data_IF_464383279069
#
_entry.id   IF_464383279069
#
_cell.length_a   1.000
_cell.length_b   1.000
_cell.length_c   1.000
_cell.angle_alpha   90.00
_cell.angle_beta   90.00
_cell.angle_gamma   90.00
#
_symmetry.space_group_name_H-M   'P 1'
#
loop_
_entity.id
_entity.type
_entity.pdbx_description
1 polymer ?
#
# COMPACT_ATOMS: atom_id res chain seq x y z
N UNK A 1 28.56 -24.22 26.66
CA UNK A 1 27.89 -24.97 25.19
C UNK A 1 29.15 -24.98 24.33
N UNK A 2 29.35 -23.85 23.58
CA UNK A 2 30.35 -24.12 22.47
C UNK A 2 31.56 -24.66 23.07
N UNK A 3 32.29 -24.05 24.10
CA UNK A 3 33.14 -24.28 24.74
C UNK A 3 33.61 -25.56 25.42
N UNK A 4 32.13 -26.14 25.92
CA UNK A 4 32.44 -27.57 26.27
C UNK A 4 32.18 -28.83 25.04
N UNK A 5 31.82 -28.69 24.29
CA UNK A 5 31.36 -29.21 22.67
C UNK A 5 32.34 -29.67 22.32
N UNK A 6 33.35 -28.05 22.14
CA UNK A 6 34.66 -28.57 21.63
C UNK A 6 35.62 -29.23 23.03
N UNK A 7 35.30 -29.38 24.01
CA UNK A 7 36.43 -29.86 24.81
C UNK A 7 36.00 -31.52 25.33
N UNK A 8 34.75 -32.02 24.09
CA UNK A 8 34.32 -33.48 24.33
C UNK A 8 33.54 -33.72 25.58
N UNK A 9 33.13 -32.40 26.44
CA UNK A 9 32.67 -33.30 27.66
C UNK A 9 31.16 -32.78 27.72
N UNK A 10 30.70 -33.48 26.81
CA UNK A 10 28.98 -33.54 26.32
C UNK A 10 28.83 -34.98 26.46
N UNK A 11 28.23 -35.34 27.80
CA UNK A 11 27.27 -36.81 27.56
C UNK A 11 26.21 -36.73 26.60
N UNK A 12 25.98 -37.81 26.25
CA UNK A 12 24.99 -38.31 25.48
C UNK A 12 23.42 -37.90 25.61
N UNK A 13 22.99 -38.19 27.07
CA UNK A 13 21.67 -37.93 27.42
C UNK A 13 21.57 -36.40 27.55
N UNK A 14 23.05 -35.58 27.63
CA UNK A 14 22.54 -34.49 27.60
C UNK A 14 22.70 -33.83 26.01
N UNK A 15 23.05 -34.26 25.61
CA UNK A 15 23.11 -33.82 23.93
C UNK A 15 21.67 -34.07 23.50
N UNK A 16 21.19 -34.95 23.01
CA UNK A 16 19.51 -35.07 23.01
C UNK A 16 19.06 -34.30 23.78
N UNK A 17 19.07 -34.03 25.47
CA UNK A 17 18.36 -32.81 25.62
C UNK A 17 18.37 -31.35 25.50
N UNK A 18 19.88 -30.90 25.00
CA UNK A 18 19.43 -29.98 24.51
C UNK A 18 19.16 -29.45 22.99
N UNK A 19 19.43 -30.50 22.36
CA UNK A 19 18.88 -30.76 21.01
C UNK A 19 17.54 -30.06 20.80
N UNK A 20 16.12 -31.10 21.72
CA UNK A 20 15.23 -30.99 22.63
C UNK A 20 14.81 -29.37 22.45
N UNK A 21 15.46 -29.06 23.65
CA UNK A 21 15.76 -27.64 24.15
C UNK A 21 15.24 -26.39 23.51
N UNK A 22 16.44 -26.74 22.33
CA UNK A 22 16.76 -26.00 21.31
C UNK A 22 15.94 -25.54 20.43
N UNK A 23 15.15 -26.91 19.82
CA UNK A 23 14.01 -26.96 19.00
C UNK A 23 13.02 -26.19 19.62
N UNK A 24 12.82 -26.54 20.86
CA UNK A 24 11.69 -25.71 21.56
C UNK A 24 11.81 -24.64 21.39
N UNK A 25 13.17 -23.98 21.29
CA UNK A 25 13.30 -22.58 22.13
C UNK A 25 13.44 -21.74 20.85
N UNK A 26 13.50 -22.22 19.76
CA UNK A 26 13.69 -21.72 18.41
C UNK A 26 11.99 -21.85 17.66
N UNK A 27 11.34 -22.82 17.77
CA UNK A 27 9.74 -22.74 17.57
C UNK A 27 9.07 -21.62 18.83
N UNK A 28 8.92 -22.07 19.69
CA UNK A 28 8.67 -20.47 20.75
C UNK A 28 9.38 -18.92 19.86
N UNK A 29 10.64 -18.55 20.13
CA UNK A 29 11.27 -17.60 19.30
C UNK A 29 10.64 -17.57 17.85
N UNK A 30 10.28 -18.30 17.07
CA UNK A 30 9.63 -17.75 15.56
C UNK A 30 8.24 -17.06 15.92
N UNK A 31 7.47 -18.42 16.44
CA UNK A 31 6.11 -17.98 17.13
C UNK A 31 5.90 -16.45 18.27
N UNK A 32 6.52 -16.26 18.65
CA UNK A 32 6.69 -15.03 19.67
C UNK A 32 7.15 -13.88 18.65
N UNK A 33 8.30 -13.96 17.80
CA UNK A 33 8.45 -13.15 16.77
C UNK A 33 7.32 -12.52 15.74
N UNK A 34 6.57 -13.33 15.35
CA UNK A 34 5.63 -13.34 14.39
C UNK A 34 4.18 -12.28 15.26
N UNK A 35 3.30 -12.80 16.37
CA UNK A 35 2.75 -12.28 17.63
C UNK A 35 3.50 -10.56 17.43
N UNK A 36 4.92 -10.35 18.18
CA UNK A 36 5.19 -9.51 18.13
C UNK A 36 5.15 -8.25 17.44
N UNK A 37 5.59 -8.62 15.74
CA UNK A 37 5.58 -8.23 14.44
C UNK A 37 4.03 -7.93 14.53
N UNK A 38 2.61 -9.14 14.68
CA UNK A 38 1.91 -8.26 14.85
C UNK A 38 1.18 -7.25 15.14
N UNK A 39 1.66 -7.60 16.54
CA UNK A 39 1.11 -5.97 17.86
C UNK A 39 1.97 -4.96 17.28
N UNK A 40 3.24 -4.72 16.91
CA UNK A 40 3.47 -3.71 16.25
C UNK A 40 3.14 -3.02 14.96
N UNK A 41 3.07 -3.88 13.90
CA UNK A 41 1.61 -3.58 12.61
C UNK A 41 0.58 -2.97 13.35
N UNK A 42 -0.24 -3.44 14.10
CA UNK A 42 -1.54 -2.81 14.74
C UNK A 42 -1.64 -1.53 15.26
N UNK A 43 -0.54 -1.43 15.89
CA UNK A 43 -0.16 -0.21 16.66
C UNK A 43 0.09 0.73 15.68
N UNK A 44 0.74 0.25 14.76
CA UNK A 44 1.88 1.27 13.89
C UNK A 44 0.12 1.79 13.05
N UNK A 45 -0.56 1.23 12.45
CA UNK A 45 -2.23 1.16 11.98
C UNK A 45 -3.17 2.24 12.65
N UNK A 46 -3.15 1.78 14.15
CA UNK A 46 -3.67 2.51 14.60
C UNK A 46 -3.60 3.92 14.69
N UNK A 47 -2.38 4.09 15.32
CA UNK A 47 -1.48 5.68 15.01
C UNK A 47 -1.72 6.14 13.77
N UNK A 48 -1.40 5.50 12.71
CA UNK A 48 -1.51 5.92 11.29
C UNK A 48 -3.00 6.64 10.71
N UNK A 49 -4.17 5.62 11.32
CA UNK A 49 -5.57 6.47 11.38
C UNK A 49 -5.66 7.32 12.24
N UNK A 50 -5.40 7.00 13.78
CA UNK A 50 -5.35 8.33 14.33
C UNK A 50 -4.80 10.06 13.83
N UNK A 51 -3.76 9.73 13.04
CA UNK A 51 -3.11 10.89 12.56
C UNK A 51 -4.04 11.17 11.45
N UNK A 52 -4.54 10.38 10.52
CA UNK A 52 -5.17 10.77 9.46
C UNK A 52 -6.53 11.01 9.58
N UNK A 53 -7.05 10.85 11.01
CA UNK A 53 -8.56 11.18 11.66
C UNK A 53 -8.67 12.85 11.50
N UNK A 54 -7.31 13.33 11.68
CA UNK A 54 -7.40 14.77 11.97
C UNK A 54 -7.44 15.43 10.73
N UNK A 55 -7.18 14.77 9.63
CA UNK A 55 -7.15 15.20 8.30
C UNK A 55 -7.66 14.65 7.12
N UNK A 56 -8.50 14.49 7.41
CA UNK A 56 -9.97 14.05 6.70
C UNK A 56 -10.48 15.41 5.91
N UNK A 57 -10.35 15.54 4.77
CA UNK A 57 -10.72 16.30 3.60
C UNK A 57 -9.24 17.49 3.09
N UNK A 58 -7.65 16.72 3.37
CA UNK A 58 -6.62 17.23 2.86
C UNK A 58 -6.46 16.36 1.68
N UNK A 59 -5.81 17.29 0.81
CA UNK A 59 -5.15 16.73 -0.34
C UNK A 59 -3.65 16.14 -0.01
N UNK A 60 -3.19 15.03 -0.72
CA UNK A 60 -2.21 14.54 -1.13
C UNK A 60 -1.42 13.69 -2.26
N UNK A 61 -0.40 13.97 -2.76
CA UNK A 61 0.05 12.54 -3.24
C UNK A 61 0.63 11.80 -3.07
N UNK A 62 0.70 10.20 -3.78
CA UNK A 62 0.77 8.97 -2.91
C UNK A 62 0.71 8.60 -4.44
N UNK A 63 1.31 7.30 -4.05
CA UNK A 63 2.04 6.35 -5.31
C UNK A 63 0.92 4.86 -5.02
N UNK A 64 0.84 4.00 -6.04
CA UNK A 64 -0.28 3.06 -6.02
C UNK A 64 0.37 2.14 -5.73
N UNK A 65 0.60 1.66 -4.45
CA UNK A 65 1.25 0.49 -3.78
C UNK A 65 0.80 -1.19 -4.08
N UNK A 66 -0.68 -1.32 -4.18
CA UNK A 66 -1.54 -2.53 -4.48
C UNK A 66 -2.94 -1.98 -5.30
N UNK A 67 -3.36 -2.90 -6.24
CA UNK A 67 -4.10 -2.74 -7.01
C UNK A 67 -5.11 -4.24 -6.76
N UNK A 68 -6.11 -4.22 -5.83
CA UNK A 68 -7.32 -5.09 -6.37
C UNK A 68 -8.47 -5.07 -7.54
N UNK A 69 -9.32 -6.41 -7.34
CA UNK A 69 -10.39 -6.07 -7.87
C UNK A 69 -11.89 -5.32 -7.66
N UNK A 70 -11.44 -4.59 -6.00
CA UNK A 70 -12.25 -3.55 -5.44
C UNK A 70 -12.03 -2.44 -5.33
N UNK A 71 -10.69 -1.89 -6.08
CA UNK A 71 -10.44 -0.70 -5.52
C UNK A 71 -8.84 -0.51 -5.50
N UNK A 72 -7.78 -0.04 -5.05
CA UNK A 72 -6.59 0.00 -5.07
C UNK A 72 -6.26 1.01 -3.78
N UNK A 73 -4.64 0.24 -3.31
CA UNK A 73 -4.72 1.08 -2.16
C UNK A 73 -3.46 2.11 -2.37
N UNK A 74 -3.59 3.16 -2.03
CA UNK A 74 -2.58 4.59 -2.08
C UNK A 74 -1.26 4.67 -0.75
N UNK A 75 -0.13 4.69 -1.42
CA UNK A 75 0.70 5.01 -0.35
C UNK A 75 1.01 6.20 0.05
N UNK A 76 1.56 6.99 0.92
CA UNK A 76 1.79 8.50 1.07
C UNK A 76 3.05 8.78 1.02
N UNK A 77 3.90 9.94 1.22
CA UNK A 77 5.05 9.65 1.09
C UNK A 77 5.83 9.58 2.63
N UNK A 78 4.64 9.62 3.69
CA UNK A 78 4.88 9.15 4.97
C UNK A 78 4.66 7.88 5.42
N UNK A 79 4.34 6.96 4.61
CA UNK A 79 4.39 5.55 4.83
C UNK A 79 2.89 5.16 4.93
N UNK A 80 1.50 6.01 5.38
CA UNK A 80 0.43 5.62 5.29
C UNK A 80 0.04 5.54 3.62
N UNK A 81 -0.67 4.37 4.25
CA UNK A 81 -1.32 3.43 3.44
C UNK A 81 -2.64 4.09 3.21
N UNK A 82 -3.85 3.88 2.14
CA UNK A 82 -5.06 4.32 2.31
C UNK A 82 -5.85 3.65 1.16
N UNK A 83 -7.14 3.28 1.36
CA UNK A 83 -7.67 1.98 0.20
C UNK A 83 -8.46 3.15 -0.59
N UNK A 84 -8.67 3.62 -2.22
CA UNK A 84 -9.48 3.98 -2.97
C UNK A 84 -10.04 3.01 -3.19
N UNK A 85 -11.70 2.99 -3.15
CA UNK A 85 -12.61 1.81 -3.44
C UNK A 85 -12.79 1.97 -4.96
N UNK A 86 -12.80 1.35 -5.59
CA UNK A 86 -13.64 1.37 -7.01
C UNK A 86 -14.95 2.04 -7.47
N UNK A 87 -15.61 2.15 -6.68
CA UNK A 87 -16.76 2.47 -6.20
C UNK A 87 -16.83 4.29 -6.37
N UNK A 88 -15.36 4.61 -5.61
CA UNK A 88 -15.69 6.04 -5.19
C UNK A 88 -14.96 6.57 -6.80
N UNK A 89 -14.31 6.29 -7.92
CA UNK A 89 -13.81 6.35 -9.37
C UNK A 89 -15.18 6.40 -10.19
N UNK A 90 -15.98 7.56 -9.78
CA UNK A 90 -17.26 8.20 -10.44
C UNK A 90 -17.33 8.61 -11.97
N UNK A 91 -15.80 8.80 -11.83
CA UNK A 91 -15.76 8.80 -13.82
C UNK A 91 -15.79 7.67 -14.91
N UNK A 92 -15.59 6.61 -14.48
CA UNK A 92 -15.75 5.83 -15.49
C UNK A 92 -15.85 3.96 -15.22
N UNK A 93 -16.45 3.22 -16.03
CA UNK A 93 -16.55 1.58 -15.40
C UNK A 93 -14.81 0.98 -15.39
N UNK A 94 -14.35 0.68 -14.51
CA UNK A 94 -13.12 0.23 -14.42
C UNK A 94 -12.85 -1.34 -14.73
N UNK A 95 -12.33 -1.86 -15.32
CA UNK A 95 -12.22 -3.48 -15.22
C UNK A 95 -10.82 -3.91 -14.60
N UNK A 96 -10.34 -4.71 -13.73
CA UNK A 96 -9.35 -5.34 -13.14
C UNK A 96 -8.90 -5.97 -14.60
N UNK A 97 -7.81 -5.69 -15.08
CA UNK A 97 -6.79 -7.00 -15.16
C UNK A 97 -5.29 -7.21 -14.90
N UNK A 98 -5.97 -8.79 -14.24
CA UNK A 98 -5.42 -9.26 -13.10
C UNK A 98 -3.32 -9.74 -14.03
N UNK A 99 -3.62 -9.92 -15.60
CA UNK A 99 -2.34 -9.64 -15.63
C UNK A 99 -1.27 -8.38 -15.73
N UNK A 100 -1.53 -7.35 -15.58
CA UNK A 100 -1.10 -5.87 -15.72
C UNK A 100 -0.94 -5.15 -14.37
N UNK A 101 -1.75 -6.06 -13.30
CA UNK A 101 -1.83 -5.59 -11.87
C UNK A 101 -2.70 -3.97 -12.16
N UNK A 102 -3.66 -3.86 -12.81
CA UNK A 102 -3.88 -2.41 -13.19
C UNK A 102 -5.39 -2.49 -13.38
N UNK A 103 -6.19 -1.35 -13.36
CA UNK A 103 -7.35 -0.86 -13.60
C UNK A 103 -7.60 -0.08 -14.82
N UNK A 104 -8.43 -0.39 -15.38
CA UNK A 104 -8.50 0.62 -17.19
C UNK A 104 -10.22 0.54 -17.46
N UNK A 105 -10.09 1.63 -16.85
CA UNK A 105 -11.38 2.29 -17.61
C UNK A 105 -11.97 1.87 -18.49
N UNK A 106 -13.58 2.02 -18.98
CA UNK A 106 -13.91 1.56 -20.30
C UNK A 106 -14.30 3.04 -21.39
N UNK A 107 -14.42 3.63 -20.93
CA UNK A 107 -14.67 4.76 -21.00
C UNK A 107 -13.68 6.27 -21.67
N UNK A 108 -12.83 6.68 -20.50
CA UNK A 108 -12.03 7.68 -20.04
C UNK A 108 -10.60 6.82 -20.52
N UNK A 109 -10.13 5.47 -20.88
CA UNK A 109 -8.66 4.85 -21.42
C UNK A 109 -8.23 4.86 -19.93
N UNK A 110 -8.23 6.32 -19.02
CA UNK A 110 -7.64 6.02 -17.56
C UNK A 110 -7.25 4.48 -17.10
N UNK A 111 -5.74 4.52 -16.70
CA UNK A 111 -5.10 3.21 -16.15
C UNK A 111 -4.88 3.95 -15.34
N UNK A 112 -4.74 2.99 -13.95
CA UNK A 112 -4.23 3.19 -12.81
C UNK A 112 -3.33 1.65 -12.17
N UNK A 113 -2.14 1.81 -12.51
CA UNK A 113 -1.23 0.83 -12.25
C UNK A 113 0.03 1.03 -11.05
N UNK A 114 -0.02 -0.67 -10.77
CA UNK A 114 1.00 -0.68 -9.39
C UNK A 114 2.19 0.79 -9.78
N UNK A 115 2.17 1.58 -8.81
CA UNK A 115 3.97 2.43 -8.91
C UNK A 115 3.09 3.55 -9.38
N UNK A 116 2.21 4.05 -10.21
CA UNK A 116 1.67 5.42 -10.58
C UNK A 116 1.32 6.23 -9.59
N UNK A 117 1.71 7.47 -10.01
CA UNK A 117 1.78 9.12 -8.62
C UNK A 117 0.05 9.21 -8.81
N UNK A 118 -0.50 9.32 -7.81
CA UNK A 118 -1.70 9.77 -8.06
C UNK A 118 -2.05 10.86 -6.34
N UNK A 119 -3.04 11.87 -7.42
CA UNK A 119 -3.54 12.97 -6.32
C UNK A 119 -4.70 12.24 -5.38
N UNK A 120 -4.16 12.18 -3.96
CA UNK A 120 -5.69 11.57 -3.26
C UNK A 120 -6.14 12.75 -2.27
N UNK A 121 -7.65 12.35 -2.09
CA UNK A 121 -7.79 13.21 -0.57
C UNK A 121 -8.17 12.41 0.05
N UNK A 122 -8.59 12.86 1.58
CA UNK A 122 -8.53 11.57 2.58
C UNK A 122 -10.10 11.91 2.80
N UNK A 123 -10.95 11.25 2.69
CA UNK A 123 -12.29 10.69 2.47
C UNK A 123 -12.80 10.60 4.08
N UNK A 124 -12.28 9.25 4.66
CA UNK A 124 -13.06 8.97 5.80
C UNK A 124 -11.55 7.90 6.60
N UNK A 125 -11.72 8.00 7.98
CA UNK A 125 -11.11 7.39 8.86
C UNK A 125 -11.97 6.45 9.35
N UNK A 126 -11.30 5.22 9.59
CA UNK A 126 -11.82 4.55 10.46
C UNK A 126 -10.93 3.87 11.71
N UNK A 127 -11.42 4.03 12.81
CA UNK A 127 -10.37 3.68 13.80
C UNK A 127 -10.58 2.82 14.72
N UNK A 128 -12.06 2.22 14.53
CA UNK A 128 -11.98 0.72 15.09
C UNK A 128 -11.12 -0.27 14.16
N UNK A 129 -11.31 -0.46 12.59
CA UNK A 129 -10.52 -1.09 11.93
C UNK A 129 -9.40 -0.62 11.82
N UNK A 130 -8.79 0.48 12.01
CA UNK A 130 -7.25 0.97 11.84
C UNK A 130 -7.53 1.62 9.89
N UNK A 131 -8.40 1.73 9.10
CA UNK A 131 -8.64 1.64 7.99
C UNK A 131 -8.65 2.91 7.26
N UNK A 132 -7.96 3.66 6.58
CA UNK A 132 -8.51 4.70 5.99
C UNK A 132 -8.42 4.63 4.74
N UNK A 133 -9.47 5.59 3.99
CA UNK A 133 -10.16 5.63 2.50
C UNK A 133 -10.04 6.90 2.06
N UNK A 134 -9.36 7.23 0.88
CA UNK A 134 -9.31 7.83 0.25
C UNK A 134 -10.36 8.09 -0.69
N UNK A 135 -10.14 9.04 -1.63
CA UNK A 135 -10.75 9.28 -3.25
C UNK A 135 -9.94 10.24 -4.10
N UNK A 136 -9.81 9.69 -5.25
CA UNK A 136 -9.10 10.18 -6.40
C UNK A 136 -9.44 11.16 -6.83
N UNK A 137 -8.36 12.34 -6.89
CA UNK A 137 -9.23 14.13 -7.33
C UNK A 137 -8.30 13.56 -9.02
N UNK A 138 -8.95 13.92 -10.05
CA UNK A 138 -8.67 14.28 -11.09
C UNK A 138 -8.08 15.91 -11.61
N UNK A 139 -6.95 16.21 -11.39
CA UNK A 139 -6.64 17.09 -12.17
C UNK A 139 -6.92 17.71 -13.46
N UNK A 140 -8.47 18.34 -13.70
CA UNK A 140 -9.17 18.83 -15.09
C UNK A 140 -8.08 20.25 -15.42
N UNK A 141 -6.67 19.81 -14.98
CA UNK A 141 -5.87 21.25 -15.49
C UNK A 141 -4.52 20.51 -16.80
N UNK A 142 -4.40 19.06 -16.12
CA UNK A 142 -3.34 19.00 -17.41
C UNK A 142 -4.05 18.68 -18.59
N UNK A 143 -5.55 17.76 -18.88
CA UNK A 143 -6.36 18.03 -20.01
C UNK A 143 -6.26 19.51 -20.10
N UNK A 144 -6.12 20.46 -19.81
CA UNK A 144 -6.56 21.75 -20.73
C UNK A 144 -5.38 22.27 -21.24
N UNK A 145 -3.99 21.92 -20.41
CA UNK A 145 -2.91 22.77 -21.50
C UNK A 145 -2.38 22.14 -22.71
N UNK A 146 -3.28 20.61 -22.73
CA UNK A 146 -2.46 19.60 -23.86
C UNK A 146 -3.63 20.00 -25.06
N UNK A 147 -4.74 20.35 -24.68
CA UNK A 147 -6.37 20.90 -25.31
C UNK A 147 -5.55 22.38 -25.83
N UNK A 148 -5.13 23.08 -25.31
CA UNK A 148 -4.74 24.83 -25.27
C UNK A 148 -4.07 24.42 -26.53
N UNK A 149 -2.98 23.90 -26.48
CA UNK A 149 -1.45 23.43 -27.12
C UNK A 149 -2.07 22.86 -28.90
N UNK A 150 -3.12 22.11 -28.62
CA UNK A 150 -3.27 21.23 -29.84
C UNK A 150 -4.11 22.71 -30.52
N UNK A 151 -4.89 23.14 -29.92
CA UNK A 151 -5.95 24.60 -30.85
C UNK A 151 -5.05 25.15 -30.97
N UNK A 152 -4.03 25.99 -30.42
CA UNK A 152 -2.86 27.03 -30.64
C UNK A 152 -2.04 26.36 -32.16
N UNK A 153 -1.76 25.48 -31.81
CA UNK A 153 -0.99 24.40 -33.14
C UNK A 153 -1.74 24.59 -34.57
N UNK A 154 -2.95 23.89 -34.43
CA UNK A 154 -3.82 23.90 -35.30
C UNK A 154 -4.33 25.10 -35.87
N UNK A 155 -4.58 26.42 -35.33
CA UNK A 155 -4.71 27.86 -36.09
C UNK A 155 -3.70 27.99 -36.54
N UNK A 156 -2.19 27.81 -35.96
CA UNK A 156 -1.42 28.17 -36.93
C UNK A 156 -0.99 27.63 -38.54
N UNK A 157 -1.64 26.23 -38.71
CA UNK A 157 -1.36 25.86 -40.05
C UNK A 157 -2.54 25.66 -40.50
N UNK A 158 -4.00 26.54 -39.91
CA UNK A 158 -5.07 26.72 -40.92
C UNK A 158 -4.54 28.22 -42.00
N UNK A 159 -3.51 28.95 -41.30
CA UNK A 159 -3.48 30.37 -42.42
C UNK A 159 -2.38 30.39 -42.67
N UNK A 160 -1.88 29.01 -43.24
CA UNK A 160 -0.74 29.15 -44.25
C UNK A 160 -1.08 28.93 -45.62
#
# INVERSE_FOLDING_TARGET
IIKEYINGQIDDKRATRLTTEVEYASKQSSEMERVAQEAEREVDDLKKAEYMSERIGEEYEGIISSVTNFGMFVELPNTIEGLVHISTLSDDYYIYDERRLSLIGEASKNIYRLGDTVKIKVSKVDLFSHEIYFDIIKDDEEDKEEVEFIEETEKYNTNL
#
